data_IF_139532211928
#
_entry.id   IF_139532211928
#
_cell.length_a   1.000
_cell.length_b   1.000
_cell.length_c   1.000
_cell.angle_alpha   90.00
_cell.angle_beta   90.00
_cell.angle_gamma   90.00
#
_symmetry.space_group_name_H-M   'P 1'
#
loop_
_entity.id
_entity.type
_entity.pdbx_description
1 polymer ?
#
# COMPACT_ATOMS: atom_id res chain seq x y z
N UNK A 1 33.06 -14.93 24.90
CA UNK A 1 31.96 -13.82 24.14
C UNK A 1 30.64 -15.10 24.15
N UNK A 2 29.40 -14.20 23.97
CA UNK A 2 27.79 -14.91 23.68
C UNK A 2 28.29 -13.85 22.35
N UNK A 3 27.96 -14.59 21.21
CA UNK A 3 27.89 -14.81 20.01
C UNK A 3 26.18 -13.55 19.97
N UNK A 4 26.03 -12.37 20.20
CA UNK A 4 24.60 -12.00 20.17
C UNK A 4 24.20 -12.19 18.30
N UNK A 5 23.34 -13.12 18.76
CA UNK A 5 22.29 -13.78 17.62
C UNK A 5 21.59 -12.33 16.56
N UNK A 6 22.59 -11.93 16.33
CA UNK A 6 21.64 -10.58 15.16
C UNK A 6 20.57 -11.07 14.47
N UNK A 7 19.24 -10.14 14.90
CA UNK A 7 17.87 -10.82 15.14
C UNK A 7 17.81 -10.30 13.49
N UNK A 8 17.74 -11.31 12.63
CA UNK A 8 17.26 -10.88 11.35
C UNK A 8 16.40 -10.29 11.13
N UNK A 9 16.55 -9.04 10.50
CA UNK A 9 15.29 -7.98 10.06
C UNK A 9 14.19 -8.58 9.20
N UNK A 10 13.11 -9.17 9.66
CA UNK A 10 12.00 -10.02 8.66
C UNK A 10 11.00 -8.57 8.26
N UNK A 11 11.07 -7.06 8.64
CA UNK A 11 10.27 -6.03 7.86
C UNK A 11 10.88 -6.00 6.21
N UNK A 12 9.77 -5.93 5.80
CA UNK A 12 9.68 -5.71 4.46
C UNK A 12 10.06 -4.22 4.09
N UNK A 13 11.00 -3.99 3.33
CA UNK A 13 11.87 -2.51 3.59
C UNK A 13 12.45 -2.50 1.88
N UNK A 14 12.32 -1.29 1.11
CA UNK A 14 13.14 -0.81 0.25
C UNK A 14 14.74 -1.46 0.18
N UNK A 15 15.20 -1.62 -1.12
CA UNK A 15 16.50 -2.09 -1.27
C UNK A 15 17.19 -1.02 -0.40
N UNK A 16 18.68 -1.02 -0.16
CA UNK A 16 19.72 -0.59 -0.02
C UNK A 16 19.96 0.50 -1.25
N UNK A 17 19.62 0.01 -2.34
CA UNK A 17 19.95 0.88 -3.63
C UNK A 17 19.40 2.08 -3.84
N UNK A 18 17.85 1.90 -3.45
CA UNK A 18 16.54 2.99 -3.30
C UNK A 18 17.14 3.66 -2.41
N UNK A 19 17.18 3.28 -1.21
CA UNK A 19 17.52 3.97 0.18
C UNK A 19 18.66 5.27 0.11
N UNK A 20 19.54 4.90 -0.25
CA UNK A 20 21.02 5.41 -0.65
C UNK A 20 21.10 6.50 -1.62
N UNK A 21 19.87 6.36 -2.96
CA UNK A 21 20.42 7.07 -4.09
C UNK A 21 19.63 8.99 -3.32
N UNK A 22 20.50 9.72 -3.89
CA UNK A 22 19.91 11.48 -3.69
C UNK A 22 18.71 11.60 -4.01
N UNK A 23 17.71 12.44 -3.86
CA UNK A 23 16.59 12.96 -4.18
C UNK A 23 16.41 12.80 -5.57
N UNK A 24 17.18 13.20 -6.25
CA UNK A 24 16.44 13.25 -7.74
C UNK A 24 16.81 12.13 -8.56
N UNK A 25 17.78 11.44 -8.02
CA UNK A 25 17.76 9.90 -8.46
C UNK A 25 16.52 9.39 -8.05
N UNK A 26 16.32 9.12 -6.68
CA UNK A 26 14.99 8.64 -6.44
C UNK A 26 14.32 8.40 -7.15
N UNK A 27 13.51 9.78 -7.07
CA UNK A 27 12.41 10.27 -8.37
C UNK A 27 12.56 9.77 -9.38
N UNK A 28 13.76 9.78 -10.05
CA UNK A 28 14.04 9.22 -11.85
C UNK A 28 13.90 7.60 -11.54
N UNK A 29 14.33 7.03 -10.78
CA UNK A 29 14.12 5.47 -10.27
C UNK A 29 12.33 5.35 -10.08
N UNK A 30 11.70 5.93 -9.22
CA UNK A 30 10.25 5.78 -9.54
C UNK A 30 9.75 6.03 -10.62
N UNK A 31 9.84 6.96 -11.42
CA UNK A 31 9.43 7.27 -12.88
C UNK A 31 9.86 5.98 -13.77
N UNK A 32 10.99 5.36 -13.39
CA UNK A 32 11.28 4.69 -14.79
C UNK A 32 10.42 3.25 -14.81
N UNK A 33 10.24 2.73 -12.70
CA UNK A 33 9.71 1.83 -12.16
C UNK A 33 8.39 1.96 -12.35
N UNK A 34 7.63 3.01 -12.66
CA UNK A 34 5.69 2.76 -12.75
C UNK A 34 5.75 2.56 -14.16
N UNK A 35 6.43 3.65 -15.32
CA UNK A 35 6.45 3.47 -16.84
C UNK A 35 5.68 2.30 -17.48
N UNK A 36 6.51 0.88 -17.05
CA UNK A 36 5.82 -0.50 -17.57
C UNK A 36 4.33 -0.57 -17.01
N UNK A 37 4.09 -0.16 -16.12
CA UNK A 37 2.84 -0.42 -15.03
C UNK A 37 1.64 0.54 -15.80
N UNK A 38 1.95 1.39 -16.56
CA UNK A 38 0.43 2.63 -17.20
C UNK A 38 1.01 2.72 -18.38
N UNK A 39 0.01 2.68 -19.39
CA UNK A 39 -0.60 3.62 -20.55
C UNK A 39 0.67 4.85 -21.06
N UNK A 40 1.81 4.48 -21.97
CA UNK A 40 2.46 5.22 -22.37
C UNK A 40 2.16 6.71 -22.44
N UNK A 41 0.50 6.97 -23.03
CA UNK A 41 -0.08 8.17 -23.29
C UNK A 41 -0.22 8.70 -21.56
N UNK A 42 -0.32 8.30 -20.48
CA UNK A 42 -0.27 8.95 -19.18
C UNK A 42 0.72 8.40 -18.49
N UNK A 43 1.38 9.45 -18.36
CA UNK A 43 3.08 9.24 -17.57
C UNK A 43 2.57 9.94 -15.89
N UNK A 44 3.53 9.45 -15.34
CA UNK A 44 2.87 9.62 -13.28
C UNK A 44 2.52 11.06 -14.00
N UNK A 45 2.30 11.51 -12.94
CA UNK A 45 1.90 12.78 -12.80
C UNK A 45 2.82 13.52 -11.56
N UNK A 46 3.42 14.77 -11.63
CA UNK A 46 4.59 14.96 -10.67
C UNK A 46 4.04 15.33 -8.75
N UNK A 47 2.42 15.17 -8.79
CA UNK A 47 1.71 14.83 -7.61
C UNK A 47 2.00 13.81 -6.63
N UNK A 48 1.94 12.47 -8.34
CA UNK A 48 2.22 11.43 -7.79
C UNK A 48 3.89 10.93 -7.77
N UNK A 49 4.50 11.35 -8.10
CA UNK A 49 5.98 11.16 -8.29
C UNK A 49 6.52 11.75 -6.84
N UNK A 50 5.94 12.78 -5.91
CA UNK A 50 6.32 13.22 -4.86
C UNK A 50 5.41 13.00 -3.74
N UNK A 51 4.26 12.20 -3.80
CA UNK A 51 3.80 11.23 -3.06
C UNK A 51 4.82 10.25 -2.78
N UNK A 52 4.98 8.93 -4.29
CA UNK A 52 5.98 7.95 -3.61
C UNK A 52 7.01 7.95 -2.93
N UNK A 53 7.85 9.29 -3.63
CA UNK A 53 9.12 10.06 -2.89
C UNK A 53 9.23 9.56 -1.79
N UNK A 54 8.02 10.93 -1.31
CA UNK A 54 8.11 10.78 0.62
C UNK A 54 7.83 10.13 1.21
N UNK A 55 7.29 8.58 0.71
CA UNK A 55 6.87 7.50 0.80
C UNK A 55 8.05 6.65 1.16
N UNK A 56 8.68 6.82 -0.01
CA UNK A 56 10.29 5.96 -0.03
C UNK A 56 11.18 6.61 0.59
N UNK A 57 10.76 7.93 1.15
CA UNK A 57 12.03 8.65 2.00
C UNK A 57 11.39 8.02 3.53
N UNK A 58 9.95 7.52 4.14
CA UNK A 58 9.72 7.51 5.29
C UNK A 58 8.85 8.44 6.12
N UNK A 59 8.25 9.11 5.27
CA UNK A 59 7.72 10.70 5.77
C UNK A 59 6.58 10.01 5.70
N UNK A 60 5.31 10.64 6.55
CA UNK A 60 4.02 11.26 6.81
C UNK A 60 3.34 12.25 5.36
N UNK A 61 2.91 11.45 5.12
CA UNK A 61 2.85 12.08 3.34
C UNK A 61 0.81 12.20 2.94
N UNK A 62 0.29 13.53 3.04
CA UNK A 62 -0.86 13.87 2.50
C UNK A 62 -1.09 14.29 1.10
N UNK A 63 -1.70 13.49 0.03
CA UNK A 63 -1.71 13.92 -0.84
C UNK A 63 -2.94 14.54 -1.53
N UNK A 64 -3.03 15.95 -1.82
CA UNK A 64 -4.31 16.93 -2.21
C UNK A 64 -3.77 16.62 -3.83
N UNK A 65 -4.85 16.20 -4.66
CA UNK A 65 -5.17 16.25 -5.60
C UNK A 65 -7.08 15.95 -6.03
N UNK A 66 -7.37 16.83 -7.12
CA UNK A 66 -8.42 16.32 -7.56
C UNK A 66 -8.74 15.27 -8.57
N UNK A 67 -10.21 15.02 -8.70
CA UNK A 67 -10.67 13.70 -9.07
C UNK A 67 -9.68 13.75 -10.47
N UNK A 68 -9.84 12.22 -10.82
CA UNK A 68 -8.80 12.03 -12.22
C UNK A 68 -7.61 12.31 -11.89
N UNK A 69 -6.64 12.71 -10.93
CA UNK A 69 -5.31 12.43 -11.01
C UNK A 69 -4.80 11.65 -10.94
N UNK A 70 -5.40 10.59 -10.64
CA UNK A 70 -4.78 9.29 -10.54
C UNK A 70 -4.36 8.58 -8.71
N UNK A 71 -5.05 8.91 -7.68
CA UNK A 71 -4.63 8.94 -6.53
C UNK A 71 -3.81 7.83 -5.87
N UNK A 72 -4.74 6.68 -6.54
CA UNK A 72 -4.50 5.76 -6.16
C UNK A 72 -2.99 5.07 -7.02
N UNK A 73 -2.38 5.59 -7.81
CA UNK A 73 -1.00 5.21 -8.23
C UNK A 73 0.06 5.46 -7.72
N UNK A 74 -0.33 6.50 -6.43
CA UNK A 74 0.54 6.24 -5.18
C UNK A 74 0.91 5.58 -4.24
N UNK A 75 -0.17 5.02 -4.03
CA UNK A 75 0.18 3.71 -3.05
C UNK A 75 0.30 1.80 -4.11
N UNK A 76 0.12 2.31 -5.17
CA UNK A 76 0.23 1.31 -6.24
C UNK A 76 2.06 1.36 -6.69
N UNK A 77 2.58 2.22 -7.28
CA UNK A 77 4.00 2.95 -7.06
C UNK A 77 4.61 2.27 -6.12
N UNK A 78 4.53 2.87 -4.86
CA UNK A 78 4.97 2.51 -3.56
C UNK A 78 5.02 0.73 -3.47
N UNK A 79 4.25 0.08 -3.48
CA UNK A 79 4.17 -1.06 -3.62
C UNK A 79 4.85 -1.75 -4.46
N UNK A 80 5.21 -1.63 -5.53
CA UNK A 80 6.12 -2.03 -6.82
C UNK A 80 7.35 -1.81 -6.47
N UNK A 81 7.85 -0.63 -5.63
CA UNK A 81 9.01 -0.61 -5.23
C UNK A 81 9.88 -1.62 -4.52
N UNK A 82 8.92 -2.35 -4.22
CA UNK A 82 9.55 -3.44 -3.20
C UNK A 82 9.30 -4.81 -3.60
N UNK A 83 10.66 -5.56 -3.99
CA UNK A 83 10.67 -6.82 -4.58
C UNK A 83 9.38 -7.88 -4.46
N UNK A 84 8.58 -8.43 -5.22
CA UNK A 84 7.88 -9.24 -5.45
C UNK A 84 7.77 -10.19 -4.42
N UNK A 85 8.75 -10.67 -4.14
CA UNK A 85 9.13 -12.12 -3.26
C UNK A 85 9.08 -11.87 -2.05
N UNK A 86 9.00 -10.21 -1.82
CA UNK A 86 8.46 -9.61 -0.23
C UNK A 86 6.88 -9.54 0.46
N UNK A 87 6.01 -9.65 -0.63
CA UNK A 87 4.40 -9.52 -0.56
C UNK A 87 3.90 -8.43 0.09
N UNK A 88 4.29 -7.20 -0.29
CA UNK A 88 4.35 -5.94 1.08
C UNK A 88 3.01 -6.28 0.88
N UNK A 89 2.23 -5.89 1.94
CA UNK A 89 0.91 -5.40 2.08
C UNK A 89 0.27 -3.24 2.44
N UNK A 90 -0.35 -3.33 1.53
CA UNK A 90 -0.98 -1.89 1.63
C UNK A 90 -2.18 -1.85 2.28
N UNK A 91 -2.87 -1.15 3.67
CA UNK A 91 -3.75 -1.21 3.93
C UNK A 91 -4.78 -0.02 3.85
N UNK A 92 -5.65 -0.25 2.91
CA UNK A 92 -6.11 0.75 2.27
C UNK A 92 -7.70 0.95 3.16
N UNK A 93 -8.18 2.47 3.80
CA UNK A 93 -9.44 2.77 4.41
C UNK A 93 -10.17 4.00 3.42
N UNK A 94 -11.35 2.91 3.32
CA UNK A 94 -12.37 4.08 2.38
C UNK A 94 -13.46 4.01 2.87
N UNK A 95 -13.58 5.32 2.71
CA UNK A 95 -14.99 6.25 3.12
C UNK A 95 -16.31 5.25 3.20
N UNK A 96 -16.16 4.46 1.78
CA UNK A 96 -17.18 4.20 1.04
C UNK A 96 -16.98 2.54 1.01
N UNK A 97 -17.99 1.69 1.37
CA UNK A 97 -17.57 0.20 0.89
C UNK A 97 -17.41 0.04 -1.00
N UNK A 98 -18.49 0.65 -1.18
CA UNK A 98 -19.07 0.86 -2.49
C UNK A 98 -17.76 1.22 -3.59
N UNK A 99 -16.49 1.83 -2.93
CA UNK A 99 -15.43 2.35 -3.63
C UNK A 99 -14.44 1.06 -3.66
N UNK A 100 -14.31 0.32 -2.69
CA UNK A 100 -13.29 -0.87 -2.28
C UNK A 100 -13.57 -1.69 -3.43
N UNK A 101 -14.58 -2.32 -4.84
CA UNK A 101 -15.13 -3.44 -4.98
C UNK A 101 -13.79 -2.60 -6.74
N UNK A 102 -14.28 -1.79 -6.82
CA UNK A 102 -13.98 -1.09 -8.49
C UNK A 102 -12.21 -0.73 -8.29
N UNK A 103 -11.73 -0.96 -6.96
CA UNK A 103 -10.09 -0.71 -7.29
C UNK A 103 -9.69 -2.03 -6.93
N UNK A 104 -10.06 -3.38 -6.30
CA UNK A 104 -9.82 -4.25 -6.21
C UNK A 104 -9.73 -5.31 -7.73
N UNK A 105 -10.85 -4.56 -8.69
CA UNK A 105 -10.82 -5.00 -10.12
C UNK A 105 -9.64 -4.43 -10.71
N UNK A 106 -9.13 -2.67 -10.54
CA UNK A 106 -8.19 -2.35 -11.08
C UNK A 106 -6.82 -2.50 -10.75
N UNK A 107 -6.91 -3.04 -9.21
CA UNK A 107 -5.72 -3.63 -9.05
C UNK A 107 -5.10 -5.26 -9.49
N UNK A 108 -6.25 -6.04 -9.77
CA UNK A 108 -6.06 -7.05 -10.40
C UNK A 108 -5.71 -7.23 -11.55
N UNK A 109 -6.33 -6.06 -12.62
CA UNK A 109 -6.04 -5.72 -13.56
C UNK A 109 -4.84 -5.42 -14.05
N UNK A 110 -4.11 -4.77 -13.08
CA UNK A 110 -2.42 -4.25 -12.64
C UNK A 110 -1.45 -5.38 -12.20
N UNK A 111 -2.28 -6.64 -12.03
CA UNK A 111 -1.22 -7.37 -11.74
C UNK A 111 -1.22 -7.86 -10.45
N UNK A 112 -1.68 -6.79 -8.99
CA UNK A 112 -1.67 -7.05 -8.02
C UNK A 112 -2.86 -7.67 -7.35
N UNK A 113 -2.18 -8.72 -6.32
CA UNK A 113 -3.25 -9.10 -5.20
C UNK A 113 -4.03 -8.18 -4.86
N UNK A 114 -5.55 -8.33 -4.52
CA UNK A 114 -6.35 -7.01 -3.66
C UNK A 114 -7.56 -8.28 -3.06
N UNK A 115 -8.49 -7.32 -2.08
CA UNK A 115 -9.19 -7.56 -1.29
C UNK A 115 -10.19 -6.68 -0.83
N UNK A 116 -11.42 -6.55 -1.15
CA UNK A 116 -12.08 -5.90 -0.16
C UNK A 116 -12.67 -6.29 0.96
N UNK A 117 -12.45 -6.22 2.15
CA UNK A 117 -13.18 -6.76 3.25
C UNK A 117 -14.22 -6.11 3.85
N UNK A 118 -15.04 -6.74 3.96
CA UNK A 118 -16.52 -6.92 4.50
C UNK A 118 -16.94 -7.20 5.25
N UNK A 119 -18.08 -6.52 6.24
CA UNK A 119 -18.50 -7.56 7.56
C UNK A 119 -18.61 -9.04 7.44
N UNK A 120 -19.22 -9.33 5.85
CA UNK A 120 -19.91 -10.24 5.50
C UNK A 120 -18.54 -11.44 5.16
N UNK A 121 -17.44 -10.97 4.41
CA UNK A 121 -16.81 -11.83 4.25
C UNK A 121 -15.18 -11.86 5.00
N UNK A 122 -15.11 -11.06 5.81
CA UNK A 122 -14.09 -10.88 6.82
C UNK A 122 -13.97 -12.19 7.77
N UNK A 123 -13.72 -13.04 7.71
CA UNK A 123 -13.86 -14.61 8.35
C UNK A 123 -12.35 -14.67 8.77
N UNK A 124 -12.49 -16.17 9.76
CA UNK A 124 -10.88 -16.70 10.12
C UNK A 124 -10.00 -16.90 9.11
N UNK A 125 -10.68 -17.41 7.60
CA UNK A 125 -9.61 -17.59 6.76
C UNK A 125 -9.11 -16.81 6.55
N UNK A 126 -9.83 -15.87 5.48
CA UNK A 126 -9.06 -14.26 5.18
C UNK A 126 -8.43 -13.56 6.65
N UNK A 127 -8.52 -13.65 7.63
CA UNK A 127 -7.67 -13.10 8.24
C UNK A 127 -6.78 -13.35 8.79
N UNK A 128 -6.29 -14.92 9.02
CA UNK A 128 -4.96 -16.02 8.35
C UNK A 128 -3.84 -14.88 7.15
N UNK A 129 -4.97 -14.85 5.99
CA UNK A 129 -4.17 -14.74 4.85
C UNK A 129 -3.43 -13.55 4.75
N UNK A 130 -4.19 -12.45 5.22
CA UNK A 130 -3.62 -11.13 5.44
C UNK A 130 -2.16 -11.33 5.82
N UNK A 131 -2.00 -11.32 6.87
CA UNK A 131 -0.20 -11.24 7.54
C UNK A 131 0.85 -12.27 6.83
N UNK A 132 0.04 -12.74 5.93
CA UNK A 132 0.81 -13.98 4.99
C UNK A 132 1.59 -12.89 3.78
N UNK A 133 1.02 -12.15 3.27
CA UNK A 133 0.67 -11.11 2.29
C UNK A 133 0.57 -11.68 1.05
N UNK A 134 -0.58 -12.36 1.36
CA UNK A 134 -1.61 -12.74 -0.05
C UNK A 134 -2.41 -12.44 -0.35
N UNK A 135 -2.54 -10.39 0.36
CA UNK A 135 -2.91 -9.63 -0.52
C UNK A 135 -2.05 -8.41 -0.51
N UNK A 136 -1.84 -7.72 -1.53
CA UNK A 136 -0.77 -6.69 -1.63
C UNK A 136 -1.67 -5.45 -1.79
N UNK A 137 -3.02 -5.56 -1.68
CA UNK A 137 -3.89 -4.52 -1.15
C UNK A 137 -5.13 -5.06 -0.25
N UNK A 138 -5.28 -4.49 0.61
CA UNK A 138 -6.85 -4.70 1.48
C UNK A 138 -7.57 -3.41 1.65
N UNK A 139 -8.47 -3.20 1.37
CA UNK A 139 -9.38 -2.63 1.65
C UNK A 139 -10.65 -2.29 2.67
N UNK A 140 -10.73 -1.38 3.61
CA UNK A 140 -11.80 -1.72 4.00
C UNK A 140 -11.88 -0.47 4.82
N UNK A 141 -13.31 -0.22 5.57
CA UNK A 141 -14.38 1.00 5.82
C UNK A 141 -13.53 1.15 7.32
N UNK A 142 -13.65 2.21 7.41
CA UNK A 142 -13.18 2.84 8.84
C UNK A 142 -13.58 2.01 10.22
N UNK A 143 -15.29 1.48 9.84
CA UNK A 143 -15.91 1.01 10.80
C UNK A 143 -15.40 -0.60 11.24
N UNK A 144 -14.75 -1.46 9.88
CA UNK A 144 -13.88 -2.35 10.04
C UNK A 144 -13.15 -2.35 11.16
N UNK A 145 -12.02 -1.39 10.84
CA UNK A 145 -10.83 -0.99 11.35
C UNK A 145 -10.67 -1.22 12.44
N UNK A 146 -11.85 0.08 13.39
CA UNK A 146 -12.01 0.29 14.57
C UNK A 146 -12.36 -0.56 14.88
N UNK A 147 -13.59 -1.06 14.97
CA UNK A 147 -14.91 -2.06 15.65
C UNK A 147 -14.42 -3.87 15.39
N UNK A 148 -13.63 -4.52 14.56
CA UNK A 148 -13.33 -5.62 14.39
C UNK A 148 -12.29 -6.30 15.29
N UNK A 149 -12.29 -6.71 16.09
CA UNK A 149 -11.58 -7.91 17.34
C UNK A 149 -10.42 -8.40 16.22
N UNK A 150 -11.11 -9.37 15.43
CA UNK A 150 -9.89 -10.15 14.32
C UNK A 150 -8.73 -9.37 13.91
N UNK A 151 -9.00 -7.93 12.86
CA UNK A 151 -8.75 -7.16 12.57
C UNK A 151 -7.58 -6.34 13.41
N UNK A 152 -7.98 -6.22 15.04
CA UNK A 152 -7.07 -5.64 15.65
C UNK A 152 -6.41 -6.69 16.54
N UNK A 153 -6.50 -7.67 16.08
CA UNK A 153 -5.36 -9.00 16.17
C UNK A 153 -4.66 -8.80 15.11
N UNK A 154 -5.01 -8.80 14.05
CA UNK A 154 -3.74 -8.73 12.99
C UNK A 154 -3.18 -7.64 12.62
N UNK A 155 -3.77 -6.43 13.22
CA UNK A 155 -2.97 -4.92 12.79
C UNK A 155 -1.68 -5.22 14.24
N UNK A 156 -1.73 -5.82 15.36
CA UNK A 156 -1.00 -6.08 16.22
C UNK A 156 -0.05 -7.41 15.92
N UNK A 157 -0.17 -7.87 15.29
CA UNK A 157 0.57 -9.48 14.56
C UNK A 157 1.89 -9.02 14.18
N UNK A 158 2.75 -9.61 14.70
CA UNK A 158 4.66 -8.99 14.60
C UNK A 158 4.86 -9.63 13.12
N UNK A 159 3.77 -10.73 12.17
CA UNK A 159 3.90 -11.12 10.25
C UNK A 159 3.66 -10.07 9.86
N UNK A 160 2.84 -9.45 10.46
CA UNK A 160 1.31 -8.34 9.65
C UNK A 160 2.45 -7.25 9.56
N UNK A 161 2.89 -7.16 11.01
CA UNK A 161 4.08 -5.12 11.03
C UNK A 161 4.99 -5.75 10.03
N UNK A 162 5.41 -6.77 9.94
CA UNK A 162 6.61 -7.12 8.86
C UNK A 162 6.57 -6.76 7.42
N UNK A 163 4.69 -6.88 6.84
CA UNK A 163 4.79 -7.28 5.86
C UNK A 163 3.74 -5.56 5.45
N UNK A 164 3.08 -5.01 6.43
CA UNK A 164 2.78 -3.58 6.25
C UNK A 164 3.59 -2.56 5.90
N UNK A 165 3.41 -2.31 4.90
CA UNK A 165 4.62 -1.04 3.88
C UNK A 165 3.74 0.37 4.35
N UNK A 166 2.18 0.35 4.03
CA UNK A 166 1.67 1.75 4.29
C UNK A 166 -0.01 1.66 4.57
N UNK A 167 -0.22 2.38 5.76
CA UNK A 167 -1.60 2.67 5.68
C UNK A 167 -2.43 3.97 5.21
N UNK A 168 -3.15 3.77 4.65
CA UNK A 168 -3.77 4.68 3.40
C UNK A 168 -5.16 5.28 3.50
N UNK A 169 -5.30 6.13 4.01
CA UNK A 169 -6.80 6.95 4.56
C UNK A 169 -6.80 7.62 3.30
N UNK A 170 -8.44 7.25 2.18
CA UNK A 170 -8.77 7.48 1.55
C UNK A 170 -10.10 8.88 2.61
N UNK A 171 -9.64 10.05 1.87
CA UNK A 171 -10.54 11.50 2.24
C UNK A 171 -11.55 11.71 1.23
N UNK A 172 -12.66 11.45 1.21
CA UNK A 172 -13.62 12.06 0.33
C UNK A 172 -14.12 13.08 0.80
N UNK A 173 -13.80 14.50 0.13
CA UNK A 173 -14.31 15.99 0.10
C UNK A 173 -15.71 15.51 0.14
N UNK A 174 -16.51 16.09 1.21
CA UNK A 174 -17.82 16.22 1.43
C UNK A 174 -18.49 17.18 0.73
N UNK A 175 -17.95 17.39 -0.62
CA UNK A 175 -18.98 17.94 -1.25
C UNK A 175 -20.84 17.18 -1.49
N UNK A 176 -21.48 18.13 -0.78
CA UNK A 176 -22.78 17.66 -1.17
C UNK A 176 -23.19 17.35 -2.44
N UNK A 177 -23.58 16.00 -3.27
CA UNK A 177 -24.20 16.39 -4.18
C UNK A 177 -25.32 17.54 -4.69
#
# INVERSE_FOLDING_TARGET
>A
MPRTKIKKMSKVMLTMKLLAMNDTNLKQAIIEDARPCYPADQPSKPVQIEGVFNLARRRHTIVRAGTGSGKSRVTEVYCHLFAETKNPVVLVLNPLDALGNNQVQENIAQGFTAINLKQTNFNKSVAGEIPRGKYNFTYLIPEIFLNNEMLTGIYHNQKFQEVVVVLCQKIADGGYL
#
